data_IF_860679726559
#
_entry.id   IF_860679726559
#
_cell.length_a   1.000
_cell.length_b   1.000
_cell.length_c   1.000
_cell.angle_alpha   90.00
_cell.angle_beta   90.00
_cell.angle_gamma   90.00
#
_symmetry.space_group_name_H-M   'P 1'
#
loop_
_entity.id
_entity.type
_entity.pdbx_description
1 polymer ?
#
# COMPACT_ATOMS: atom_id res chain seq x y z
N UNK A 1 -22.28 35.51 35.03
CA UNK A 1 -21.27 35.83 34.01
C UNK A 1 -20.14 34.58 33.55
N UNK A 2 -20.30 33.64 32.74
CA UNK A 2 -19.68 32.97 32.05
C UNK A 2 -18.05 33.05 32.33
N UNK A 3 -17.49 32.34 33.34
CA UNK A 3 -15.83 32.50 33.06
C UNK A 3 -15.44 30.97 32.94
N UNK A 4 -15.61 30.90 31.18
CA UNK A 4 -15.26 29.59 30.99
C UNK A 4 -13.81 30.17 29.95
N UNK A 5 -13.00 30.12 30.76
CA UNK A 5 -11.89 31.05 30.14
C UNK A 5 -10.45 30.78 31.30
N UNK A 6 -10.58 30.63 32.19
CA UNK A 6 -9.04 30.29 32.83
C UNK A 6 -8.91 28.76 33.43
N UNK A 7 -7.47 28.48 32.04
CA UNK A 7 -6.83 27.66 32.52
C UNK A 7 -7.12 26.48 31.62
N UNK A 8 -6.94 26.54 29.75
CA UNK A 8 -6.36 25.57 29.36
C UNK A 8 -5.22 24.86 30.17
N UNK A 9 -4.93 24.54 31.15
CA UNK A 9 -3.90 23.95 31.53
C UNK A 9 -2.96 24.25 30.97
N UNK A 10 -1.96 24.87 30.70
CA UNK A 10 -0.42 24.84 30.31
C UNK A 10 0.07 23.81 29.78
N UNK A 11 0.14 22.34 30.69
CA UNK A 11 0.35 21.45 30.03
C UNK A 11 -0.16 21.00 29.03
N UNK A 12 -1.65 21.20 28.88
CA UNK A 12 -2.44 20.41 28.07
C UNK A 12 -2.08 21.36 26.50
N UNK A 13 -1.79 22.60 26.76
CA UNK A 13 -0.82 23.66 24.97
C UNK A 13 0.22 22.59 24.92
N UNK A 14 1.59 22.57 25.89
CA UNK A 14 2.17 21.77 26.10
C UNK A 14 2.33 20.41 24.70
N UNK A 15 0.89 20.06 25.48
CA UNK A 15 1.26 18.54 24.67
C UNK A 15 0.34 18.43 23.56
N UNK A 16 -0.61 19.43 23.31
CA UNK A 16 -0.94 20.01 22.03
C UNK A 16 -0.24 20.11 20.91
N UNK A 17 0.72 20.70 20.83
CA UNK A 17 1.74 21.27 20.47
C UNK A 17 3.17 19.99 19.88
N UNK A 18 3.58 19.41 21.23
CA UNK A 18 3.99 17.79 20.62
C UNK A 18 3.99 17.02 19.82
N UNK A 19 2.26 16.76 20.00
CA UNK A 19 1.64 16.01 19.32
C UNK A 19 1.24 16.35 17.76
N UNK A 20 1.24 17.49 17.88
CA UNK A 20 0.85 17.85 16.46
C UNK A 20 2.83 17.98 15.76
N UNK A 21 3.83 18.26 16.33
CA UNK A 21 5.35 18.37 15.98
C UNK A 21 5.71 16.21 15.29
N UNK A 22 5.02 15.34 16.70
CA UNK A 22 5.13 13.96 15.90
C UNK A 22 4.15 13.61 15.24
N UNK A 23 2.78 13.97 14.68
CA UNK A 23 2.14 13.94 13.56
C UNK A 23 2.66 14.49 12.43
N UNK A 24 3.52 15.66 12.34
CA UNK A 24 4.39 16.13 10.97
C UNK A 24 5.11 15.14 10.66
N UNK A 25 6.53 15.07 11.67
CA UNK A 25 7.19 13.93 11.30
C UNK A 25 6.88 12.83 10.93
N UNK A 26 5.97 11.95 11.76
CA UNK A 26 5.24 10.93 10.86
C UNK A 26 4.87 10.82 9.42
N UNK A 27 3.80 12.13 9.73
CA UNK A 27 3.66 11.98 7.78
C UNK A 27 4.89 12.57 7.03
N UNK A 28 5.83 13.09 7.13
CA UNK A 28 6.66 13.62 6.39
C UNK A 28 7.40 12.29 6.17
N UNK A 29 7.92 11.28 6.82
CA UNK A 29 8.56 10.09 6.90
C UNK A 29 7.74 8.86 6.14
N UNK A 30 6.25 9.12 6.35
CA UNK A 30 5.56 7.84 5.38
C UNK A 30 5.56 8.42 4.36
N UNK A 31 5.37 9.93 4.25
CA UNK A 31 5.19 10.37 2.83
C UNK A 31 6.62 9.57 1.62
N UNK A 32 7.77 10.18 2.68
CA UNK A 32 8.89 10.01 2.00
C UNK A 32 9.17 8.53 1.96
N UNK A 33 8.74 7.83 2.55
CA UNK A 33 8.73 6.15 2.84
C UNK A 33 7.64 5.61 1.68
N UNK A 34 6.70 6.00 1.76
CA UNK A 34 5.27 5.45 0.52
C UNK A 34 5.65 5.37 -0.64
N UNK A 35 6.51 6.59 -1.04
CA UNK A 35 6.99 6.41 -1.86
C UNK A 35 7.59 5.31 -2.88
N UNK A 36 8.61 4.35 -1.58
CA UNK A 36 8.71 3.08 -1.71
C UNK A 36 8.15 2.03 -1.15
N UNK A 37 7.19 2.19 -0.87
CA UNK A 37 5.81 1.51 -0.62
C UNK A 37 4.91 0.93 -1.69
N UNK A 38 4.63 1.57 -2.92
CA UNK A 38 4.12 1.43 -4.39
C UNK A 38 5.09 0.34 -4.76
N UNK A 39 6.17 0.35 -4.70
CA UNK A 39 7.10 -0.58 -5.57
C UNK A 39 6.81 -2.17 -4.58
N UNK A 40 6.97 -2.06 -3.24
CA UNK A 40 6.53 -3.59 -2.57
C UNK A 40 5.11 -4.22 -2.46
N UNK A 41 4.03 -3.00 -3.03
CA UNK A 41 2.52 -3.66 -3.35
C UNK A 41 2.23 -4.02 -4.65
N UNK A 42 3.75 -4.10 -5.82
CA UNK A 42 3.46 -4.26 -7.40
C UNK A 42 3.91 -5.13 -7.69
N UNK A 43 3.75 -5.76 -9.15
CA UNK A 43 4.03 -7.26 -9.35
C UNK A 43 5.26 -7.60 -8.91
N UNK A 44 6.33 -6.62 -9.17
CA UNK A 44 7.24 -7.11 -9.05
C UNK A 44 7.72 -7.36 -7.56
N UNK A 45 6.97 -6.57 -6.60
CA UNK A 45 7.08 -6.43 -5.29
C UNK A 45 6.74 -7.59 -4.48
N UNK A 46 5.53 -8.55 -5.28
CA UNK A 46 4.66 -9.62 -4.36
C UNK A 46 5.74 -10.89 -5.60
N UNK A 47 7.47 -10.73 -6.04
CA UNK A 47 7.89 -11.54 -6.68
C UNK A 47 7.25 -12.33 -7.97
N UNK A 48 6.19 -10.99 -8.99
CA UNK A 48 5.56 -11.89 -9.77
C UNK A 48 6.74 -10.62 -11.57
N UNK A 49 5.85 -11.18 -12.22
CA UNK A 49 6.40 -10.88 -13.40
C UNK A 49 4.80 -9.82 -14.69
N UNK A 50 4.90 -8.98 -15.13
CA UNK A 50 4.30 -8.39 -16.24
C UNK A 50 4.54 -9.18 -16.86
N UNK A 51 3.24 -9.36 -17.72
CA UNK A 51 2.85 -10.59 -18.98
C UNK A 51 2.33 -9.63 -19.93
N UNK A 52 2.14 -10.00 -21.36
CA UNK A 52 1.21 -9.27 -22.32
C UNK A 52 -0.15 -10.14 -22.12
N UNK A 53 -0.22 -11.25 -22.61
CA UNK A 53 -1.63 -12.14 -21.83
C UNK A 53 -1.39 -13.19 -20.49
N UNK A 54 -2.36 -13.64 -20.51
CA UNK A 54 -2.50 -14.49 -19.53
C UNK A 54 -2.26 -16.16 -19.82
N UNK A 55 -1.94 -15.72 -20.93
CA UNK A 55 -1.01 -17.69 -22.03
C UNK A 55 0.57 -17.38 -21.36
N UNK A 56 1.11 -15.71 -21.44
CA UNK A 56 2.55 -16.01 -21.19
C UNK A 56 3.03 -15.92 -19.94
N UNK A 57 2.32 -16.54 -19.15
CA UNK A 57 2.68 -16.66 -17.67
C UNK A 57 2.85 -18.46 -17.38
N UNK A 58 3.94 -18.65 -17.11
CA UNK A 58 4.82 -20.01 -16.97
C UNK A 58 3.76 -20.95 -16.02
N UNK A 59 3.70 -22.56 -16.05
CA UNK A 59 3.12 -23.17 -15.83
C UNK A 59 3.26 -23.42 -14.31
N UNK A 60 3.99 -22.41 -13.41
CA UNK A 60 4.02 -22.18 -12.13
C UNK A 60 3.73 -21.02 -11.65
N UNK A 61 3.32 -20.08 -12.63
CA UNK A 61 2.77 -18.84 -12.34
C UNK A 61 0.72 -18.38 -12.23
N UNK A 62 0.57 -18.05 -11.70
CA UNK A 62 -1.03 -17.37 -11.95
C UNK A 62 -0.98 -16.45 -12.16
N UNK A 63 -2.27 -16.31 -12.84
CA UNK A 63 -2.87 -14.76 -12.98
C UNK A 63 -3.18 -13.92 -12.18
N UNK A 64 -2.70 -12.88 -11.50
CA UNK A 64 -3.50 -12.26 -10.12
C UNK A 64 -4.31 -10.93 -10.93
N UNK A 65 -5.82 -11.45 -10.66
CA UNK A 65 -6.46 -10.84 -11.32
C UNK A 65 -6.92 -9.40 -10.50
N UNK A 66 -6.31 -9.34 -9.19
CA UNK A 66 -6.18 -8.04 -8.50
C UNK A 66 -5.38 -7.49 -8.54
N UNK A 67 -4.23 -7.58 -9.65
CA UNK A 67 -2.97 -6.76 -9.91
C UNK A 67 -3.04 -6.72 -11.44
N UNK A 68 -4.17 -7.10 -12.25
CA UNK A 68 -4.57 -7.00 -14.20
C UNK A 68 -5.40 -6.24 -14.42
N UNK A 69 -5.52 -5.97 -15.62
CA UNK A 69 -6.21 -5.00 -16.21
C UNK A 69 -6.09 -3.71 -16.02
N UNK A 70 -7.02 -2.89 -15.57
CA UNK A 70 -7.38 -1.60 -15.18
C UNK A 70 -6.12 -0.85 -13.58
N UNK A 71 -6.09 -1.91 -13.06
CA UNK A 71 -5.09 -2.06 -12.10
C UNK A 71 -3.72 -2.53 -12.35
N UNK A 72 -3.29 -2.60 -13.47
CA UNK A 72 -1.87 -3.09 -13.87
C UNK A 72 -0.68 -1.97 -14.07
N UNK A 73 -1.28 -0.79 -13.73
CA UNK A 73 -0.52 0.34 -13.87
C UNK A 73 -0.09 0.71 -12.16
N UNK A 74 -1.60 0.16 -11.39
CA UNK A 74 -0.78 0.41 -10.22
C UNK A 74 0.11 -0.77 -9.08
N UNK A 75 -0.07 -2.00 -10.22
CA UNK A 75 0.83 -2.97 -10.33
C UNK A 75 2.48 -2.54 -10.94
N UNK A 76 2.64 -1.32 -11.25
CA UNK A 76 3.97 -1.54 -12.27
C UNK A 76 4.08 -2.19 -12.98
N UNK A 77 3.07 -2.76 -14.06
CA UNK A 77 2.99 -3.35 -15.30
C UNK A 77 2.24 -2.15 -16.21
N UNK A 78 2.68 -2.34 -17.50
CA UNK A 78 1.80 -1.42 -18.55
C UNK A 78 0.52 -1.62 -18.47
N UNK A 79 -0.23 -0.63 -19.20
CA UNK A 79 -1.82 -0.87 -19.65
C UNK A 79 -2.17 -2.15 -20.23
N UNK A 80 -3.02 -2.61 -20.50
CA UNK A 80 -3.13 -4.10 -20.57
C UNK A 80 -2.31 -5.10 -20.31
N UNK A 81 -1.48 -5.10 -19.60
CA UNK A 81 -0.34 -6.24 -19.40
C UNK A 81 -1.40 -7.22 -17.76
N UNK A 82 -1.08 -8.41 -17.56
CA UNK A 82 -1.18 -8.90 -16.49
C UNK A 82 0.13 -9.27 -15.83
N UNK A 83 -0.53 -9.66 -14.73
CA UNK A 83 0.58 -9.67 -13.28
C UNK A 83 0.19 -11.46 -13.13
N UNK A 84 1.49 -11.79 -13.60
CA UNK A 84 1.65 -13.25 -13.47
C UNK A 84 2.69 -13.54 -11.68
N UNK A 85 2.12 -14.03 -10.81
CA UNK A 85 2.49 -14.45 -9.80
C UNK A 85 3.22 -15.67 -9.38
N UNK A 86 4.21 -16.26 -9.21
CA UNK A 86 4.75 -17.41 -8.83
C UNK A 86 3.49 -18.20 -7.50
N UNK A 87 2.96 -18.89 -7.63
CA UNK A 87 1.97 -19.51 -6.78
C UNK A 87 3.08 -20.78 -5.60
N UNK A 88 3.74 -20.21 -4.93
CA UNK A 88 3.91 -20.62 -3.39
C UNK A 88 2.60 -21.49 -3.20
N UNK A 89 2.11 -22.62 -3.39
CA UNK A 89 0.74 -23.43 -2.97
C UNK A 89 0.41 -23.13 -1.17
N UNK A 90 0.28 -21.76 -1.69
CA UNK A 90 -1.25 -21.56 -0.33
C UNK A 90 -2.42 -22.17 -0.74
N UNK A 91 -2.32 -23.19 -0.23
CA UNK A 91 -4.30 -23.78 0.08
C UNK A 91 -5.02 -22.60 0.48
N UNK A 92 -6.06 -22.03 0.05
CA UNK A 92 -7.07 -21.53 -0.60
C UNK A 92 -8.01 -21.87 -1.35
N UNK A 93 -7.57 -22.58 -2.43
CA UNK A 93 -8.80 -22.83 -3.57
C UNK A 93 -9.00 -24.25 -3.56
N UNK A 94 -9.59 -24.99 -1.86
CA UNK A 94 -10.02 -25.98 -2.07
C UNK A 94 -11.80 -25.79 -0.94
N UNK A 95 -12.72 -24.99 -1.64
CA UNK A 95 -13.83 -24.71 -1.26
C UNK A 95 -14.69 -24.16 -2.62
N UNK A 96 -14.63 -25.55 -3.46
CA UNK A 96 -16.17 -25.22 -4.12
C UNK A 96 -16.63 -27.46 -4.28
#
# INVERSE_FOLDING_TARGET
>A
MNKKGESISMSVIIIAAIALLVLVVLAVLVLRSGTSVGQGTGCAGVGGRCADSSEDCQENEKMDVTKSGPLAKSAGCREGQVCCVQVMRDISDEYE
#
